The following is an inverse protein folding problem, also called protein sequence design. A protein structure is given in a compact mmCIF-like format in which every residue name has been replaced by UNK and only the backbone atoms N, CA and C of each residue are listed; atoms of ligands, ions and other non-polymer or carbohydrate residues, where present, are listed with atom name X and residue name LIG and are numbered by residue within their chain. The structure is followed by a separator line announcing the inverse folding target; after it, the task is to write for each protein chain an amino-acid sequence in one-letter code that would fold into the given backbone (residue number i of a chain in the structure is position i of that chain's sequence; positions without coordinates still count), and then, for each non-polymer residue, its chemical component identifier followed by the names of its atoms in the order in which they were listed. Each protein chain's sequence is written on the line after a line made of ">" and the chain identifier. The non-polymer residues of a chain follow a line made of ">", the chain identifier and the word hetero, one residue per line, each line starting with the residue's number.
data_IF_445834258878
#
_entry.id   IF_445834258878
#
_cell.length_a   1.000
_cell.length_b   1.000
_cell.length_c   1.000
_cell.angle_alpha   90.00
_cell.angle_beta   90.00
_cell.angle_gamma   90.00
#
_symmetry.space_group_name_H-M   'P 1'
#
loop_
_entity.id
_entity.type
_entity.pdbx_description
1 polymer ?
#
# COMPACT_ATOMS: atom_id res chain seq x y z
N UNK A 1 -19.25 -15.36 8.98
CA UNK A 1 -19.22 -16.77 9.13
C UNK A 1 -18.41 -17.33 8.53
N UNK A 2 -17.34 -18.09 9.11
CA UNK A 2 -16.49 -18.71 8.32
C UNK A 2 -15.60 -20.41 8.95
N UNK A 3 -15.95 -20.39 10.04
CA UNK A 3 -15.20 -21.60 10.78
C UNK A 3 -14.79 -23.00 10.69
N UNK A 4 -15.63 -23.41 9.40
CA UNK A 4 -15.50 -24.80 8.98
C UNK A 4 -14.98 -25.05 7.62
N UNK A 5 -14.53 -23.87 7.20
CA UNK A 5 -14.26 -23.44 5.60
C UNK A 5 -13.07 -24.73 5.54
N UNK A 6 -13.24 -25.46 4.91
CA UNK A 6 -12.20 -26.85 4.12
C UNK A 6 -11.58 -26.15 3.24
N UNK A 7 -10.11 -26.59 2.88
CA UNK A 7 -9.02 -25.95 1.89
C UNK A 7 -9.35 -26.26 0.83
N UNK A 8 -10.02 -26.41 -0.56
CA UNK A 8 -10.16 -27.20 -1.37
C UNK A 8 -9.54 -26.92 -2.49
N UNK A 9 -8.15 -26.14 -2.41
CA UNK A 9 -7.23 -26.22 -3.88
C UNK A 9 -6.36 -27.56 -3.94
N UNK A 10 -6.67 -28.74 -3.21
CA UNK A 10 -5.88 -29.60 -3.51
C UNK A 10 -7.12 -31.03 -3.77
N UNK A 11 -6.62 -31.68 -4.55
CA UNK A 11 -7.52 -33.01 -5.08
C UNK A 11 -8.32 -33.42 -3.69
N UNK A 12 -9.75 -33.77 -3.99
CA UNK A 12 -10.80 -34.31 -3.27
C UNK A 12 -10.07 -35.59 -2.70
N UNK A 13 -10.25 -35.70 -0.90
CA UNK A 13 -10.08 -36.99 -0.48
C UNK A 13 -10.13 -38.49 -0.95
N UNK A 14 -11.13 -38.82 -1.44
CA UNK A 14 -11.18 -40.20 -2.43
C UNK A 14 -10.53 -39.86 -3.52
N UNK A 15 -10.17 -39.18 -3.83
CA UNK A 15 -9.62 -38.95 -5.56
C UNK A 15 -8.14 -38.80 -5.15
N UNK A 16 -7.53 -38.47 -4.02
CA UNK A 16 -5.52 -38.23 -3.83
C UNK A 16 -5.15 -39.39 -3.72
N UNK A 17 -3.49 -38.90 -3.64
CA UNK A 17 -2.67 -40.31 -4.13
C UNK A 17 -3.15 -41.25 -2.85
N UNK A 18 -2.95 -40.68 -1.47
CA UNK A 18 -3.56 -41.23 -0.45
C UNK A 18 -4.26 -41.79 -0.74
N UNK A 19 -5.37 -42.11 -0.22
CA UNK A 19 -6.52 -42.97 -0.85
C UNK A 19 -6.80 -44.15 -1.82
N UNK A 20 -5.86 -43.83 -3.01
CA UNK A 20 -5.59 -44.61 -4.03
C UNK A 20 -4.66 -45.48 -2.91
N UNK A 21 -3.56 -45.54 -2.67
CA UNK A 21 -2.98 -46.02 -1.97
C UNK A 21 -3.23 -46.98 -0.58
N UNK A 22 -4.99 -46.59 0.07
CA UNK A 22 -5.39 -47.39 0.61
C UNK A 22 -6.10 -48.18 0.25
N UNK A 23 -6.61 -47.71 -0.95
CA UNK A 23 -7.99 -48.40 -2.24
C UNK A 23 -6.47 -49.69 -2.59
N UNK A 24 -5.29 -49.43 -2.56
CA UNK A 24 -4.19 -50.67 -3.45
C UNK A 24 -4.06 -51.75 -2.14
N UNK A 25 -3.62 -51.09 -1.39
CA UNK A 25 -3.22 -51.86 0.07
C UNK A 25 -4.33 -52.59 0.52
N UNK A 26 -5.81 -52.47 0.65
CA UNK A 26 -6.96 -53.13 0.63
C UNK A 26 -7.39 -53.88 -0.49
N UNK A 27 -6.84 -53.81 -1.26
CA UNK A 27 -7.02 -54.82 -2.37
C UNK A 27 -6.49 -56.03 -2.22
N UNK A 28 -5.08 -55.96 -2.13
CA UNK A 28 -3.85 -56.13 -1.76
C UNK A 28 -4.03 -57.52 -0.80
N UNK A 29 -4.43 -56.81 0.42
CA UNK A 29 -4.35 -57.80 1.02
C UNK A 29 -6.06 -58.79 1.37
N UNK A 30 -6.56 -58.74 0.71
CA UNK A 30 -7.77 -59.35 0.03
C UNK A 30 -7.79 -60.00 -1.12
N UNK A 31 -6.33 -60.07 -1.83
CA UNK A 31 -6.39 -60.90 -2.59
C UNK A 31 -6.11 -62.60 -2.33
N UNK A 32 -6.98 -63.42 -2.70
CA UNK A 32 -6.39 -65.17 -3.35
C UNK A 32 -5.88 -65.22 -4.06
N UNK A 33 -5.00 -66.36 -3.60
CA UNK A 33 -4.03 -67.27 -5.51
C UNK A 33 -5.02 -67.30 -6.32
N UNK A 34 -6.70 -67.46 -6.27
CA UNK A 34 -7.37 -68.04 -7.10
C UNK A 34 -7.79 -67.06 -8.02
N UNK A 35 -7.53 -66.31 -8.09
CA UNK A 35 -8.03 -65.01 -8.97
C UNK A 35 -7.23 -64.20 -10.15
N UNK A 36 -6.16 -64.73 -10.59
CA UNK A 36 -5.02 -64.61 -11.20
C UNK A 36 -5.60 -63.76 -12.33
N UNK A 37 -6.32 -64.03 -13.46
CA UNK A 37 -6.54 -63.42 -14.74
C UNK A 37 -7.67 -62.41 -14.51
N UNK A 38 -7.97 -61.68 -13.22
CA UNK A 38 -8.74 -60.23 -13.25
C UNK A 38 -7.85 -59.34 -13.52
N UNK A 39 -8.23 -58.08 -14.28
CA UNK A 39 -7.42 -57.33 -14.29
C UNK A 39 -8.04 -56.08 -13.25
N UNK A 40 -7.10 -55.57 -11.95
CA UNK A 40 -7.58 -54.54 -10.74
C UNK A 40 -7.64 -53.34 -10.93
N UNK A 41 -6.64 -52.72 -12.02
CA UNK A 41 -6.14 -51.76 -12.14
C UNK A 41 -4.58 -51.57 -12.04
N UNK A 42 -4.15 -50.44 -12.86
CA UNK A 42 -2.66 -50.24 -12.79
C UNK A 42 -1.91 -50.50 -11.48
N UNK A 43 -2.50 -49.43 -10.61
CA UNK A 43 -1.52 -49.60 -9.22
C UNK A 43 -1.73 -51.24 -8.66
N UNK A 44 -2.45 -52.43 -8.75
CA UNK A 44 -2.77 -53.33 -8.33
C UNK A 44 -2.65 -54.84 -8.80
N UNK A 45 -1.29 -54.41 -9.52
CA UNK A 45 -0.47 -55.69 -9.88
C UNK A 45 -0.16 -56.74 -8.72
N UNK A 46 0.40 -57.51 -8.73
CA UNK A 46 0.38 -58.57 -7.39
C UNK A 46 1.58 -57.98 -6.95
N UNK A 47 1.72 -57.27 -5.74
CA UNK A 47 2.81 -57.32 -4.60
C UNK A 47 3.41 -58.37 -3.75
N UNK A 48 4.42 -58.99 -3.91
CA UNK A 48 4.63 -59.84 -2.89
C UNK A 48 5.49 -59.09 -2.19
N UNK A 49 6.01 -57.54 -1.64
CA UNK A 49 6.43 -57.60 -0.34
C UNK A 49 5.36 -56.16 -0.06
N UNK A 50 4.73 -56.82 0.97
CA UNK A 50 3.91 -56.16 1.38
C UNK A 50 4.79 -54.50 2.21
N UNK A 51 4.18 -53.23 2.05
CA UNK A 51 4.26 -52.28 2.65
C UNK A 51 3.54 -52.45 4.26
N UNK A 52 4.46 -52.32 5.13
CA UNK A 52 4.43 -52.64 6.58
C UNK A 52 4.47 -50.90 7.25
N UNK A 53 3.83 -50.82 8.48
CA UNK A 53 3.42 -50.21 9.49
C UNK A 53 5.46 -49.75 9.74
N UNK A 54 5.60 -48.52 9.96
CA UNK A 54 6.91 -48.02 10.77
C UNK A 54 6.89 -47.50 12.04
N UNK A 55 7.47 -47.18 13.06
CA UNK A 55 7.54 -46.12 14.27
C UNK A 55 7.39 -45.29 13.90
N UNK A 56 7.70 -44.76 12.63
CA UNK A 56 6.96 -43.18 12.48
C UNK A 56 5.64 -43.01 12.15
N UNK A 57 4.73 -43.94 11.60
CA UNK A 57 3.76 -44.12 11.15
C UNK A 57 3.25 -45.27 10.63
N UNK A 58 1.80 -45.20 9.82
CA UNK A 58 0.67 -46.04 8.93
C UNK A 58 1.83 -46.10 7.86
N UNK A 59 1.60 -47.19 7.15
CA UNK A 59 1.94 -47.23 5.58
C UNK A 59 1.27 -46.44 4.47
N UNK A 60 -0.05 -46.16 5.15
CA UNK A 60 -0.51 -44.96 4.07
C UNK A 60 -0.10 -43.42 4.61
N UNK A 61 0.55 -42.94 5.57
CA UNK A 61 0.43 -42.27 6.22
C UNK A 61 1.87 -41.32 5.36
N UNK A 62 2.07 -40.09 5.24
CA UNK A 62 3.06 -39.41 4.37
C UNK A 62 4.33 -39.31 4.91
N UNK A 63 4.75 -40.07 6.14
CA UNK A 63 5.97 -40.63 6.74
C UNK A 63 6.56 -41.29 6.04
N UNK A 64 5.47 -42.42 5.60
CA UNK A 64 5.76 -43.62 5.54
C UNK A 64 5.78 -44.05 3.47
N UNK A 65 4.88 -43.81 3.10
CA UNK A 65 4.31 -43.67 1.40
C UNK A 65 5.37 -42.61 1.14
N UNK A 66 5.90 -42.82 0.17
CA UNK A 66 6.72 -41.73 -0.62
C UNK A 66 5.29 -41.48 -2.13
N UNK A 67 5.16 -40.14 -2.23
CA UNK A 67 4.65 -39.38 -3.29
C UNK A 67 3.56 -38.35 -2.57
N UNK A 68 2.49 -37.83 -3.48
CA UNK A 68 1.94 -36.36 -3.03
C UNK A 68 0.98 -37.27 -1.62
N UNK A 69 1.30 -36.08 -0.89
CA UNK A 69 1.14 -35.73 0.61
C UNK A 69 -0.25 -35.07 0.37
N UNK A 70 -1.59 -35.53 1.44
CA UNK A 70 -2.58 -34.66 1.84
C UNK A 70 -2.25 -33.29 2.30
N UNK A 71 -2.41 -32.51 2.28
CA UNK A 71 -2.82 -31.36 3.07
C UNK A 71 -3.61 -31.52 4.08
N UNK A 72 -3.33 -30.36 4.98
CA UNK A 72 -4.46 -30.50 6.41
C UNK A 72 -5.88 -29.35 5.68
N UNK A 73 -6.89 -29.87 5.78
CA UNK A 73 -8.08 -28.69 5.16
C UNK A 73 -8.30 -28.02 5.78
N UNK A 74 -8.24 -27.90 7.53
CA UNK A 74 -8.54 -26.91 8.68
C UNK A 74 -7.53 -25.65 8.60
N UNK A 75 -6.57 -25.73 7.99
CA UNK A 75 -5.33 -25.07 8.58
C UNK A 75 -5.15 -24.09 6.74
N UNK A 76 -5.11 -22.45 7.15
CA UNK A 76 -4.70 -21.67 6.08
C UNK A 76 -3.43 -21.20 6.21
N UNK A 77 -2.48 -21.50 5.06
CA UNK A 77 -1.10 -20.85 5.64
C UNK A 77 -0.85 -19.72 5.74
N UNK A 78 0.00 -18.71 6.36
CA UNK A 78 0.19 -17.69 6.57
C UNK A 78 0.81 -17.22 5.06
N UNK A 79 0.65 -16.12 4.52
CA UNK A 79 0.87 -15.51 2.89
C UNK A 79 2.10 -14.19 3.39
N UNK A 80 2.83 -14.23 3.17
CA UNK A 80 3.90 -13.03 3.62
C UNK A 80 4.22 -13.04 1.75
N UNK A 81 4.44 -11.48 1.44
CA UNK A 81 4.28 -11.32 0.18
C UNK A 81 6.33 -10.56 0.38
N UNK A 82 6.89 -11.42 -0.22
CA UNK A 82 8.53 -11.52 -0.01
C UNK A 82 9.20 -9.99 -1.01
N UNK A 83 9.44 -9.04 -1.24
CA UNK A 83 9.55 -8.26 -1.74
C UNK A 83 10.86 -7.56 -2.30
N UNK A 84 12.12 -9.05 -1.48
CA UNK A 84 13.04 -8.34 -1.33
C UNK A 84 13.53 -9.39 -3.11
N UNK A 85 14.14 -8.80 -3.90
CA UNK A 85 14.56 -9.28 -5.04
C UNK A 85 16.28 -9.67 -5.10
N UNK A 86 16.54 -11.12 -5.10
CA UNK A 86 17.89 -11.62 -5.05
C UNK A 86 18.32 -11.74 -6.38
N UNK A 87 18.54 -10.22 -7.10
CA UNK A 87 19.30 -9.83 -8.41
C UNK A 87 20.20 -9.45 -7.96
N UNK A 88 21.24 -9.71 -8.45
CA UNK A 88 23.19 -9.32 -8.35
C UNK A 88 23.32 -8.37 -8.88
N UNK A 89 23.29 -6.56 -7.83
CA UNK A 89 23.66 -5.45 -7.70
C UNK A 89 24.38 -5.14 -9.29
N UNK A 90 25.54 -5.67 -9.03
CA UNK A 90 26.96 -5.26 -9.69
C UNK A 90 26.81 -5.93 -11.15
N UNK A 91 26.28 -7.04 -11.45
CA UNK A 91 25.44 -7.36 -12.63
C UNK A 91 24.62 -6.75 -13.47
N UNK A 92 23.46 -6.64 -12.61
CA UNK A 92 22.22 -5.26 -13.65
C UNK A 92 22.55 -4.10 -13.64
N UNK A 93 23.49 -3.36 -12.79
CA UNK A 93 24.13 -2.14 -13.11
C UNK A 93 25.39 -2.24 -13.82
N UNK A 94 25.94 -2.97 -13.94
CA UNK A 94 27.61 -2.67 -14.94
C UNK A 94 27.71 -4.20 -15.64
N UNK A 95 26.41 -4.71 -15.82
CA UNK A 95 26.89 -6.08 -16.38
C UNK A 95 28.06 -6.83 -16.52
N UNK A 96 28.99 -6.78 -15.15
CA UNK A 96 30.09 -7.84 -14.80
C UNK A 96 29.91 -7.67 -13.00
N UNK A 97 29.76 -8.99 -13.01
CA UNK A 97 29.94 -9.43 -11.53
C UNK A 97 31.16 -9.96 -11.04
N UNK A 98 32.01 -9.42 -10.42
CA UNK A 98 33.49 -9.89 -9.86
C UNK A 98 33.47 -11.13 -9.37
N UNK A 99 32.23 -11.50 -9.09
CA UNK A 99 32.11 -13.17 -8.59
C UNK A 99 31.61 -13.86 -9.57
N UNK A 100 31.58 -13.49 -10.94
CA UNK A 100 31.31 -14.83 -11.96
C UNK A 100 30.29 -15.39 -11.42
N UNK A 101 30.20 -16.89 -12.20
CA UNK A 101 29.18 -17.40 -12.11
C UNK A 101 29.09 -18.62 -10.61
N UNK A 102 29.96 -17.98 -9.61
CA UNK A 102 29.93 -18.41 -8.40
C UNK A 102 28.58 -17.06 -7.43
N UNK A 103 28.28 -16.42 -8.19
CA UNK A 103 27.45 -15.75 -7.24
C UNK A 103 26.34 -16.42 -6.50
N UNK A 104 25.66 -16.01 -5.50
CA UNK A 104 24.53 -16.41 -5.15
C UNK A 104 23.85 -15.73 -5.29
N UNK A 105 23.35 -14.27 -6.02
CA UNK A 105 22.61 -13.24 -6.68
C UNK A 105 22.12 -13.84 -8.56
N UNK A 106 21.16 -13.91 -8.71
CA UNK A 106 20.77 -13.70 -10.04
C UNK A 106 20.87 -12.64 -10.96
N UNK A 107 22.17 -13.55 -12.10
CA UNK A 107 22.55 -12.38 -12.97
C UNK A 107 21.18 -11.92 -14.08
N UNK A 108 20.95 -11.06 -13.96
CA UNK A 108 19.74 -10.43 -14.76
C UNK A 108 20.09 -9.29 -14.57
N UNK A 109 19.66 -8.63 -15.98
CA UNK A 109 19.54 -6.98 -16.20
C UNK A 109 18.57 -6.67 -16.40
N UNK A 110 17.13 -7.33 -16.98
CA UNK A 110 15.81 -6.93 -17.02
C UNK A 110 15.30 -5.26 -15.71
N UNK A 111 15.03 -4.50 -16.19
CA UNK A 111 14.44 -3.38 -15.45
C UNK A 111 13.33 -3.25 -15.22
N UNK A 112 12.45 -4.44 -15.50
CA UNK A 112 10.65 -4.32 -14.84
C UNK A 112 10.68 -3.71 -13.50
N UNK A 113 9.67 -3.43 -13.35
CA UNK A 113 8.71 -2.32 -12.34
C UNK A 113 8.92 -3.74 -10.98
N UNK A 114 8.82 -3.21 -9.84
CA UNK A 114 8.45 -3.99 -9.02
C UNK A 114 7.07 -4.16 -8.28
N UNK A 115 6.46 -5.33 -7.56
CA UNK A 115 4.74 -4.77 -7.22
C UNK A 115 4.47 -3.80 -6.68
N UNK A 116 5.44 -3.44 -5.55
CA UNK A 116 5.18 -2.23 -5.28
C UNK A 116 5.05 -1.02 -5.62
N UNK A 117 5.88 -0.97 -6.85
CA UNK A 117 6.20 0.24 -7.10
C UNK A 117 4.43 0.31 -8.47
N UNK A 118 4.48 -0.92 -9.10
CA UNK A 118 2.95 -0.86 -10.11
C UNK A 118 1.56 -0.46 -8.96
N UNK A 119 1.57 -1.13 -7.58
CA UNK A 119 0.55 -0.63 -7.27
C UNK A 119 0.61 0.43 -6.74
N UNK A 120 1.70 1.63 -6.06
CA UNK A 120 1.55 2.73 -6.00
C UNK A 120 1.31 3.80 -7.62
N UNK A 121 1.76 3.32 -8.69
CA UNK A 121 1.08 3.87 -9.86
C UNK A 121 -0.01 3.77 -10.03
N UNK A 122 -0.85 2.39 -9.65
CA UNK A 122 -2.23 2.00 -9.85
C UNK A 122 -3.01 2.91 -8.93
N UNK A 123 -2.97 3.38 -7.70
CA UNK A 123 -3.41 3.74 -7.03
C UNK A 123 -3.16 5.43 -7.13
N UNK A 124 -1.94 6.05 -7.64
CA UNK A 124 -2.28 7.45 -8.10
C UNK A 124 -3.04 7.66 -9.03
N UNK A 125 -2.69 6.74 -10.11
CA UNK A 125 -3.60 6.87 -10.94
C UNK A 125 -5.18 6.81 -10.97
N UNK A 126 -5.66 5.97 -10.01
CA UNK A 126 -7.00 5.95 -9.90
C UNK A 126 -7.69 7.09 -8.79
N UNK A 127 -6.77 7.55 -8.03
CA UNK A 127 -7.06 8.88 -7.56
C UNK A 127 -7.05 10.20 -8.63
N UNK A 128 -6.20 10.48 -9.67
CA UNK A 128 -6.39 11.17 -10.85
C UNK A 128 -7.83 10.42 -11.69
N UNK A 129 -8.13 9.38 -12.32
CA UNK A 129 -9.04 8.73 -12.32
C UNK A 129 -10.46 9.38 -12.30
N UNK A 130 -10.50 9.57 -10.48
CA UNK A 130 -11.91 9.97 -10.07
C UNK A 130 -12.01 11.14 -9.72
N UNK A 131 -11.21 12.49 -9.94
CA UNK A 131 -11.22 13.86 -10.24
C UNK A 131 -11.19 14.30 -11.69
N UNK A 132 -11.15 13.52 -12.91
CA UNK A 132 -11.01 14.12 -13.65
C UNK A 132 -12.30 14.05 -14.78
N UNK A 133 -13.69 14.01 -13.93
CA UNK A 133 -14.83 13.68 -14.60
C UNK A 133 -15.88 15.20 -14.21
N UNK A 134 -15.18 15.81 -12.83
CA UNK A 134 -16.11 17.29 -12.78
C UNK A 134 -15.64 18.50 -11.74
N UNK A 135 -13.95 18.40 -12.01
CA UNK A 135 -13.99 19.72 -11.61
C UNK A 135 -13.36 20.82 -12.97
N UNK A 136 -14.14 21.61 -13.45
CA UNK A 136 -14.13 22.43 -14.43
C UNK A 136 -13.08 23.99 -13.59
N UNK A 137 -12.67 23.55 -12.33
CA UNK A 137 -11.82 24.43 -11.44
C UNK A 137 -10.44 24.17 -12.08
N UNK A 138 -9.93 23.17 -12.08
CA UNK A 138 -8.45 22.36 -12.87
C UNK A 138 -7.80 23.25 -13.59
N UNK A 139 -8.60 24.79 -14.34
CA UNK A 139 -7.55 25.53 -15.16
C UNK A 139 -8.17 27.07 -15.14
N UNK A 140 -8.60 27.22 -13.83
CA UNK A 140 -8.57 28.54 -12.85
C UNK A 140 -6.64 28.60 -12.09
N UNK A 141 -6.52 29.63 -12.99
CA UNK A 141 -5.62 29.94 -12.72
C UNK A 141 -5.60 30.88 -11.81
N UNK A 142 -5.12 30.73 -10.43
CA UNK A 142 -6.02 31.62 -9.25
C UNK A 142 -4.38 31.93 -8.94
N UNK A 143 -3.69 32.88 -9.32
CA UNK A 143 -2.47 33.51 -9.25
C UNK A 143 -2.31 34.04 -8.15
N UNK A 144 -3.05 33.47 -6.81
CA UNK A 144 -2.84 34.18 -5.32
C UNK A 144 -2.94 33.41 -4.46
N UNK A 145 -1.57 32.51 -4.43
CA UNK A 145 -1.27 32.08 -2.91
C UNK A 145 -2.53 31.98 -1.72
N UNK A 146 -3.11 30.97 -1.01
CA UNK A 146 -4.00 30.20 -0.18
C UNK A 146 -3.68 31.05 1.40
N UNK A 147 -3.08 32.19 1.01
CA UNK A 147 -3.36 33.35 2.18
C UNK A 147 -4.25 33.65 3.10
N UNK A 148 -4.54 33.68 3.97
CA UNK A 148 -5.98 34.32 4.88
C UNK A 148 -6.34 35.70 4.19
N UNK A 149 -7.36 36.28 4.24
CA UNK A 149 -7.83 37.39 3.76
C UNK A 149 -8.05 38.09 5.24
N UNK A 150 -8.71 37.60 6.30
CA UNK A 150 -8.87 37.91 7.64
C UNK A 150 -7.79 37.54 8.48
N UNK A 151 -7.94 37.37 10.11
CA UNK A 151 -7.34 37.46 11.40
C UNK A 151 -8.30 36.24 11.75
N UNK A 152 -7.76 34.83 11.88
CA UNK A 152 -8.84 34.19 12.77
C UNK A 152 -9.11 34.35 14.17
N UNK A 153 -8.58 35.63 14.86
CA UNK A 153 -9.36 35.22 16.11
C UNK A 153 -9.97 36.81 16.23
N UNK A 154 -9.74 37.93 15.72
CA UNK A 154 -10.62 39.09 15.36
C UNK A 154 -12.03 39.08 14.24
N UNK A 155 -11.69 37.83 13.63
CA UNK A 155 -12.02 38.21 12.20
C UNK A 155 -12.13 39.40 10.86
N UNK A 156 -11.63 40.25 11.54
CA UNK A 156 -11.37 41.45 10.73
C UNK A 156 -10.02 41.50 9.59
N UNK A 157 -9.68 42.44 9.10
CA UNK A 157 -8.38 43.06 8.35
C UNK A 157 -7.73 42.68 8.82
N UNK A 158 -5.93 42.56 8.59
CA UNK A 158 -4.83 42.37 9.26
C UNK A 158 -4.31 43.69 9.59
N UNK A 159 -4.09 43.62 11.03
CA UNK A 159 -3.49 45.14 12.04
C UNK A 159 -1.95 45.00 12.11
N UNK A 160 -1.01 45.06 11.45
CA UNK A 160 0.61 44.67 11.40
C UNK A 160 0.67 43.09 11.86
N UNK A 161 0.29 42.38 10.72
CA UNK A 161 0.42 41.19 10.62
C UNK A 161 1.49 40.15 11.20
N UNK A 162 1.26 39.16 11.70
CA UNK A 162 2.89 38.19 12.22
C UNK A 162 1.94 36.51 11.93
N UNK A 163 3.11 36.32 11.97
CA UNK A 163 3.53 34.50 11.92
C UNK A 163 4.13 33.82 12.63
N UNK A 164 2.93 32.94 12.74
CA UNK A 164 3.48 31.70 14.05
C UNK A 164 4.70 30.81 12.78
N UNK A 165 5.49 30.09 13.59
CA UNK A 165 6.24 28.85 13.08
C UNK A 165 5.32 27.72 11.99
N UNK A 166 4.10 27.81 12.23
CA UNK A 166 3.37 26.60 11.97
C UNK A 166 2.00 27.64 11.01
N UNK A 167 2.96 28.46 9.88
CA UNK A 167 2.30 29.00 9.42
C UNK A 167 1.11 30.26 9.44
N UNK A 168 0.38 30.03 10.49
CA UNK A 168 -0.76 30.83 10.98
C UNK A 168 -0.60 32.05 11.03
N UNK A 169 -1.35 33.10 10.83
CA UNK A 169 -1.15 34.22 10.45
C UNK A 169 -2.31 35.50 11.48
N UNK A 170 -1.64 36.37 12.31
CA UNK A 170 -2.59 37.14 13.38
C UNK A 170 -2.16 38.66 12.97
N UNK A 171 -3.11 39.14 14.07
CA UNK A 171 -2.59 40.87 14.03
C UNK A 171 -1.66 40.38 15.63
N UNK A 172 -0.95 41.45 15.69
CA UNK A 172 -0.20 41.52 16.30
C UNK A 172 -0.66 41.40 18.03
N UNK A 173 -1.76 42.51 18.09
CA UNK A 173 -2.70 42.59 19.21
C UNK A 173 -3.14 41.26 19.66
N UNK A 174 -3.70 40.97 18.78
CA UNK A 174 -4.46 39.34 18.96
C UNK A 174 -3.26 38.41 19.08
N UNK A 175 -2.44 38.35 18.52
CA UNK A 175 -1.06 36.93 18.84
C UNK A 175 -0.52 37.36 20.70
N UNK A 176 -0.25 38.59 20.82
CA UNK A 176 0.02 38.68 22.06
C UNK A 176 -0.93 38.54 23.17
N UNK A 177 -2.46 39.03 22.92
CA UNK A 177 -3.39 38.81 24.06
C UNK A 177 -3.89 36.89 24.14
N UNK A 178 -3.69 36.41 23.16
CA UNK A 178 -3.50 34.81 22.76
C UNK A 178 -2.41 33.98 23.42
N UNK A 179 -1.20 34.87 23.86
CA UNK A 179 -0.38 34.57 24.26
C UNK A 179 -0.13 34.61 25.22
N UNK A 180 -1.12 35.48 26.08
CA UNK A 180 -0.83 35.78 27.33
C UNK A 180 -1.94 34.51 28.24
N UNK A 181 -2.73 33.68 27.36
CA UNK A 181 -3.97 33.09 28.00
C UNK A 181 -3.43 32.04 27.62
N UNK A 182 -2.69 31.56 26.72
CA UNK A 182 -2.08 30.20 26.41
C UNK A 182 -0.91 30.24 25.91
N UNK A 183 0.02 29.42 25.61
CA UNK A 183 1.15 29.32 24.60
C UNK A 183 0.96 28.79 23.42
N UNK A 184 -0.51 28.37 23.15
CA UNK A 184 -0.27 27.43 22.00
C UNK A 184 -1.02 28.26 20.44
N UNK A 185 -0.89 27.74 19.61
CA UNK A 185 -1.48 28.75 18.48
C UNK A 185 -3.13 28.30 18.20
N UNK A 186 -3.41 29.28 18.16
CA UNK A 186 -5.12 29.03 17.86
C UNK A 186 -5.54 28.23 17.05
N UNK A 187 -5.30 28.03 15.85
CA UNK A 187 -5.45 26.91 14.79
C UNK A 187 -5.21 25.71 14.58
N UNK A 188 -3.89 25.41 14.55
CA UNK A 188 -3.33 23.74 15.26
C UNK A 188 -3.31 23.73 16.72
N UNK A 189 -3.13 24.24 17.49
CA UNK A 189 -2.78 23.72 18.70
C UNK A 189 -1.35 23.90 18.82
N UNK A 190 -0.31 24.03 18.02
CA UNK A 190 1.07 23.60 18.19
C UNK A 190 1.70 24.53 18.99
N UNK A 191 2.90 24.30 19.96
CA UNK A 191 3.61 24.87 20.75
C UNK A 191 4.16 26.49 20.16
N UNK A 192 3.55 27.59 20.23
CA UNK A 192 4.54 28.81 19.41
C UNK A 192 5.70 28.75 19.95
N UNK A 193 5.89 28.33 21.56
CA UNK A 193 7.57 29.34 21.81
C UNK A 193 7.76 30.80 21.84
N UNK A 194 6.71 31.29 21.81
CA UNK A 194 6.49 32.85 21.64
C UNK A 194 7.23 33.23 20.68
N UNK A 195 7.51 33.07 20.21
CA UNK A 195 8.39 33.40 18.33
C UNK A 195 7.38 33.81 17.92
N UNK A 196 7.27 35.02 17.35
CA UNK A 196 6.40 35.96 16.23
C UNK A 196 7.26 36.59 15.36
N UNK A 197 7.32 36.03 14.05
CA UNK A 197 7.58 37.37 13.01
C UNK A 197 6.53 38.21 12.34
N UNK A 198 7.52 38.92 11.26
CA UNK A 198 6.44 39.73 10.98
C UNK A 198 6.44 38.93 9.68
N UNK A 199 4.63 39.25 9.11
CA UNK A 199 4.13 38.44 8.03
C UNK A 199 4.88 39.37 6.77
N UNK A 200 5.81 39.42 6.30
CA UNK A 200 5.98 39.85 5.21
C UNK A 200 5.23 39.73 4.08
N UNK A 201 4.58 38.55 3.72
CA UNK A 201 3.47 38.37 2.35
C UNK A 201 2.02 38.86 2.55
N UNK A 202 1.89 38.82 3.94
CA UNK A 202 0.05 39.52 4.15
C UNK A 202 0.46 40.65 3.73
N UNK A 203 1.48 41.43 4.31
CA UNK A 203 1.58 42.89 4.12
C UNK A 203 1.94 43.46 2.55
N UNK A 204 2.79 42.24 2.13
CA UNK A 204 2.89 42.86 0.70
C UNK A 204 1.31 43.30 -0.03
N UNK A 205 0.63 42.20 -0.23
CA UNK A 205 -0.85 41.35 -0.55
C UNK A 205 -1.69 42.73 0.08
N UNK A 206 -1.60 43.33 1.26
CA UNK A 206 -2.02 44.62 1.89
C UNK A 206 -1.64 45.58 1.13
N UNK A 207 -0.52 45.69 0.61
CA UNK A 207 -0.04 47.29 -0.30
C UNK A 207 -0.83 46.77 -1.76
N UNK A 208 -0.62 45.70 -2.45
CA UNK A 208 -1.47 45.39 -3.69
C UNK A 208 -3.08 45.61 -3.69
N UNK A 209 -3.85 45.33 -2.63
CA UNK A 209 -4.55 45.96 -2.89
C UNK A 209 -4.90 47.03 -2.07
N UNK A 210 -4.55 47.82 -1.51
CA UNK A 210 -4.46 49.25 -1.51
C UNK A 210 -4.08 50.10 -2.78
N UNK A 211 -3.23 49.23 -3.36
CA UNK A 211 -3.09 50.19 -4.88
C UNK A 211 -3.83 49.81 -5.85
N UNK A 212 -4.38 48.71 -6.10
CA UNK A 212 -6.29 48.58 -6.97
C UNK A 212 -6.78 49.18 -6.80
N UNK A 213 -7.24 49.19 -5.31
CA UNK A 213 -8.51 50.42 -4.60
C UNK A 213 -8.16 51.81 -5.00
N UNK A 214 -7.10 52.82 -4.90
CA UNK A 214 -6.53 53.88 -5.25
C UNK A 214 -6.88 53.99 -6.84
N UNK A 215 -6.78 52.87 -7.74
CA UNK A 215 -6.52 53.05 -9.26
C UNK A 215 -8.41 53.12 -9.49
N UNK A 216 -9.11 52.35 -8.98
CA UNK A 216 -10.74 52.22 -9.23
C UNK A 216 -11.36 53.62 -8.38
N UNK A 217 -10.61 54.32 -7.36
CA UNK A 217 -11.13 55.59 -7.09
C UNK A 217 -10.95 56.80 -8.01
N UNK A 218 -10.10 56.44 -8.43
CA UNK A 218 -9.22 57.43 -9.75
C UNK A 218 -9.81 57.68 -11.32
N UNK A 219 -10.18 56.17 -11.77
CA UNK A 219 -11.06 55.82 -12.76
C UNK A 219 -12.56 56.89 -12.35
N UNK A 220 -13.50 56.35 -11.41
CA UNK A 220 -14.60 57.21 -11.12
C UNK A 220 -14.40 58.56 -11.07
N UNK A 221 -13.73 58.95 -10.95
CA UNK A 221 -12.92 60.69 -10.68
C UNK A 221 -13.31 61.22 -11.94
N UNK A 222 -13.06 60.23 -13.41
CA UNK A 222 -12.87 61.48 -14.15
C UNK A 222 -14.09 60.90 -15.14
N UNK A 223 -15.17 60.38 -14.56
CA UNK A 223 -16.93 59.93 -15.07
C UNK A 223 -17.46 61.14 -14.82
N UNK A 224 -17.43 61.99 -13.93
CA UNK A 224 -18.56 63.19 -13.55
C UNK A 224 -18.37 64.66 -13.94
N UNK A 225 -16.92 64.41 -15.25
CA UNK A 225 -16.57 66.09 -15.32
C UNK A 225 -17.32 66.29 -17.17
N UNK A 226 -18.10 65.70 -17.26
CA UNK A 226 -18.52 65.58 -18.67
C UNK A 226 -20.25 65.47 -18.16
N UNK A 227 -20.96 66.86 -17.74
CA UNK A 227 -22.42 67.16 -18.24
C UNK A 227 -22.44 68.62 -18.36
#
# INVERSE_FOLDING_TARGET
>A
MGATSTLETETEKDKDAQSIFERAQKIQKNLEESDENIYRGINNYVQYIPKKDTAFGNASSGHVRRGPMRAPDNIRSTVRWDYQPDICKDYKETGFCGFGDSCKFLHDRSDYKAGWQIDLEYESKAKHNNEDDSDEDKYKINDDDDLPFACFICREKFIDPVVTRCKHYFCQSCAMDHLRKTTLCFVCNAQTNGIFNVAKEIEKRMKESLKRTKIEENIDNYEDDDD
#
